data_IF_692829276653
#
_entry.id   IF_692829276653
#
_cell.length_a   1.000
_cell.length_b   1.000
_cell.length_c   1.000
_cell.angle_alpha   90.00
_cell.angle_beta   90.00
_cell.angle_gamma   90.00
#
_symmetry.space_group_name_H-M   'P 1'
#
loop_
_entity.id
_entity.type
_entity.pdbx_description
1 polymer ?
#
# COMPACT_ATOMS: atom_id res chain seq x y z
N UNK A 1 13.08 23.53 -17.61
CA UNK A 1 11.93 22.36 -17.45
C UNK A 1 12.90 21.30 -17.00
N UNK A 2 14.00 21.37 -16.80
CA UNK A 2 15.41 20.04 -16.73
C UNK A 2 15.87 19.89 -14.51
N UNK A 3 15.76 21.51 -14.53
CA UNK A 3 16.20 21.74 -12.57
C UNK A 3 14.44 21.16 -11.85
N UNK A 4 13.71 21.34 -12.40
CA UNK A 4 11.94 21.07 -11.57
C UNK A 4 12.49 19.39 -11.59
N UNK A 5 12.47 18.60 -12.80
CA UNK A 5 12.63 17.34 -12.69
C UNK A 5 14.03 16.72 -11.39
N UNK A 6 15.05 17.38 -11.41
CA UNK A 6 16.20 17.40 -10.70
C UNK A 6 15.83 17.66 -9.08
N UNK A 7 15.30 18.73 -8.97
CA UNK A 7 14.55 19.35 -7.87
C UNK A 7 13.55 18.32 -6.80
N UNK A 8 12.76 17.94 -7.88
CA UNK A 8 11.59 17.02 -7.80
C UNK A 8 12.41 15.38 -7.28
N UNK A 9 13.21 14.97 -7.91
CA UNK A 9 14.13 14.14 -7.66
C UNK A 9 14.91 14.04 -6.09
N UNK A 10 15.31 15.19 -6.07
CA UNK A 10 16.28 15.20 -4.70
C UNK A 10 14.82 15.25 -3.55
N UNK A 11 13.85 16.15 -4.01
CA UNK A 11 12.71 16.09 -2.42
C UNK A 11 12.72 14.74 -2.31
N UNK A 12 12.38 14.23 -3.91
CA UNK A 12 11.92 12.83 -3.72
C UNK A 12 12.77 11.94 -2.90
N UNK A 13 13.89 11.87 -3.30
CA UNK A 13 15.06 10.88 -2.61
C UNK A 13 15.06 11.56 -0.79
N UNK A 14 15.43 12.85 -0.53
CA UNK A 14 15.75 13.12 0.46
C UNK A 14 14.06 12.91 1.74
N UNK A 15 13.23 12.38 1.25
CA UNK A 15 12.18 11.41 1.70
C UNK A 15 12.17 10.16 2.13
N UNK A 16 13.21 9.56 1.78
CA UNK A 16 13.62 8.25 1.72
C UNK A 16 14.74 8.36 2.62
N UNK A 17 15.13 7.12 3.53
CA UNK A 17 16.02 6.70 4.40
C UNK A 17 16.04 5.39 4.59
N UNK A 18 17.79 4.56 4.16
CA UNK A 18 17.77 3.73 4.62
C UNK A 18 18.35 3.64 5.87
N UNK A 19 18.11 2.56 6.81
CA UNK A 19 18.80 2.50 8.03
C UNK A 19 19.72 1.51 7.74
N UNK A 20 20.76 1.14 9.17
CA UNK A 20 21.82 0.22 9.41
C UNK A 20 21.20 -1.14 8.95
N UNK A 21 19.56 -1.75 8.67
CA UNK A 21 19.40 -2.65 8.48
C UNK A 21 19.13 -2.86 7.24
N UNK A 22 19.54 -1.96 6.39
CA UNK A 22 19.25 -2.02 5.18
C UNK A 22 17.99 -1.50 4.13
N UNK A 23 17.15 -1.85 5.22
CA UNK A 23 15.66 -1.40 4.87
C UNK A 23 15.33 -0.36 4.40
N UNK A 24 14.86 0.34 3.34
CA UNK A 24 14.20 1.30 2.79
C UNK A 24 12.80 1.83 3.12
N UNK A 25 12.70 3.03 3.70
CA UNK A 25 12.31 3.85 4.51
C UNK A 25 11.65 5.36 3.55
N UNK A 26 10.37 5.25 3.06
CA UNK A 26 9.40 6.73 3.01
C UNK A 26 8.92 7.44 4.32
N UNK A 27 9.22 8.24 4.68
CA UNK A 27 9.01 9.15 5.90
C UNK A 27 8.80 8.24 7.18
N UNK A 28 9.64 7.25 7.11
CA UNK A 28 9.83 6.42 8.30
C UNK A 28 8.81 5.37 7.89
N UNK A 29 7.91 4.83 7.24
CA UNK A 29 7.10 3.85 6.86
C UNK A 29 8.50 2.89 5.73
N UNK A 30 7.52 1.50 5.72
CA UNK A 30 8.85 0.59 5.34
C UNK A 30 8.34 0.86 3.77
N UNK A 31 9.22 1.13 3.24
CA UNK A 31 9.12 0.90 1.57
C UNK A 31 9.00 -0.34 1.33
N UNK A 32 7.95 -1.20 0.80
CA UNK A 32 7.28 -2.79 0.02
C UNK A 32 8.11 -2.85 -1.70
N UNK A 33 8.81 -3.84 -1.77
CA UNK A 33 9.50 -4.10 -3.05
C UNK A 33 8.27 -4.32 -4.23
N UNK A 34 8.23 -4.37 -5.31
CA UNK A 34 7.47 -4.88 -5.94
C UNK A 34 8.57 -6.40 -6.75
N UNK A 35 7.78 -6.70 -5.58
CA UNK A 35 8.59 -8.67 -6.20
C UNK A 35 8.17 -9.76 -6.05
N UNK A 36 7.88 -10.30 -6.93
CA UNK A 36 6.84 -11.53 -6.79
C UNK A 36 5.48 -11.09 -6.08
N UNK A 37 4.92 -11.39 -5.43
CA UNK A 37 3.77 -11.40 -4.89
C UNK A 37 3.56 -11.06 -3.21
N UNK A 38 4.55 -10.40 -3.17
CA UNK A 38 4.87 -9.95 -1.71
C UNK A 38 3.66 -8.99 -1.61
N UNK A 39 2.80 -7.85 -2.33
CA UNK A 39 2.41 -7.31 -2.23
C UNK A 39 1.09 -7.84 -2.26
N UNK A 40 0.84 -8.92 -2.47
CA UNK A 40 -0.60 -9.43 -2.53
C UNK A 40 -1.01 -10.27 -1.36
N UNK A 41 0.74 -10.73 -0.66
CA UNK A 41 0.31 -11.20 0.21
C UNK A 41 -0.29 -10.68 1.54
N UNK A 42 0.86 -9.19 1.51
CA UNK A 42 0.34 -8.37 2.63
C UNK A 42 -1.54 -7.73 2.79
N UNK A 43 -1.43 -7.75 1.30
CA UNK A 43 -3.11 -7.49 1.24
C UNK A 43 -3.93 -8.47 1.67
N UNK A 44 -3.77 -10.00 1.18
CA UNK A 44 -4.61 -11.19 1.91
C UNK A 44 -4.66 -11.03 3.12
N UNK A 45 -3.32 -11.45 4.02
CA UNK A 45 -3.40 -11.10 5.47
C UNK A 45 -4.32 -10.25 5.91
N UNK A 46 -4.07 -8.73 5.58
CA UNK A 46 -4.79 -7.78 6.25
C UNK A 46 -6.07 -7.71 5.78
N UNK A 47 -6.44 -8.58 4.69
CA UNK A 47 -7.99 -8.78 4.61
C UNK A 47 -8.57 -9.74 5.04
N UNK A 48 -7.94 -11.02 5.09
CA UNK A 48 -8.17 -12.20 6.30
C UNK A 48 -8.18 -12.16 7.76
N UNK A 49 -7.50 -11.03 8.08
CA UNK A 49 -7.58 -10.51 9.62
C UNK A 49 -8.78 -11.37 10.18
N UNK A 50 -8.63 -12.26 11.77
CA UNK A 50 -9.61 -13.13 12.21
C UNK A 50 -10.53 -11.69 13.11
N UNK A 51 -9.80 -10.50 12.68
CA UNK A 51 -10.77 -9.37 13.97
C UNK A 51 -11.44 -8.11 12.81
N UNK A 52 -11.54 -8.36 11.59
CA UNK A 52 -12.05 -7.68 10.70
C UNK A 52 -12.95 -8.33 9.53
N UNK A 53 -13.93 -7.90 9.98
CA UNK A 53 -15.74 -8.09 9.02
C UNK A 53 -15.67 -7.42 7.84
N UNK A 54 -14.47 -8.01 6.83
CA UNK A 54 -14.48 -7.42 5.47
C UNK A 54 -14.30 -5.96 5.69
N UNK A 55 -12.78 -6.16 5.68
CA UNK A 55 -12.35 -4.13 5.55
C UNK A 55 -12.50 -3.67 4.41
N UNK A 56 -13.24 -3.15 4.27
CA UNK A 56 -13.45 -2.05 2.94
C UNK A 56 -11.88 -1.77 2.59
N UNK A 57 -11.91 -0.77 1.68
CA UNK A 57 -10.48 -0.25 0.71
C UNK A 57 -10.18 0.50 1.61
N UNK A 58 -10.76 1.38 2.48
CA UNK A 58 -10.48 2.62 3.37
C UNK A 58 -9.85 2.00 4.65
N UNK A 59 -10.45 0.96 5.21
CA UNK A 59 -9.85 0.40 6.36
C UNK A 59 -8.29 -0.28 5.88
N UNK A 60 -8.69 -1.18 4.85
CA UNK A 60 -7.07 -1.61 4.61
C UNK A 60 -6.07 -0.64 4.35
N UNK A 61 -6.26 0.55 3.43
CA UNK A 61 -5.86 1.62 3.64
C UNK A 61 -4.78 2.10 4.67
N UNK A 62 -6.12 2.36 5.81
CA UNK A 62 -5.54 2.92 7.10
C UNK A 62 -4.81 2.06 7.82
N UNK A 63 -4.91 1.01 8.18
CA UNK A 63 -4.13 -0.10 8.67
C UNK A 63 -2.66 0.00 8.28
N UNK A 64 -2.80 -0.69 6.67
CA UNK A 64 -1.65 -0.67 6.21
C UNK A 64 -0.26 0.90 5.87
N UNK A 65 -1.17 2.13 6.06
CA UNK A 65 -0.39 3.17 5.57
C UNK A 65 0.45 3.91 7.13
N UNK A 66 0.00 3.33 7.57
CA UNK A 66 1.82 3.86 8.88
C UNK A 66 2.44 3.12 9.48
N UNK A 67 2.07 1.69 8.85
CA UNK A 67 3.79 0.99 8.61
C UNK A 67 4.63 0.71 6.84
N UNK A 68 3.93 0.73 6.37
CA UNK A 68 4.02 0.47 4.93
C UNK A 68 3.74 1.48 3.96
N UNK A 69 4.79 1.45 2.71
CA UNK A 69 4.66 2.31 1.44
C UNK A 69 5.02 1.63 0.37
N UNK A 70 4.56 2.05 -0.94
CA UNK A 70 4.72 1.47 -2.00
C UNK A 70 4.13 2.85 -2.70
N UNK A 71 4.47 2.47 -3.58
CA UNK A 71 3.95 3.80 -5.36
C UNK A 71 2.80 2.73 -5.58
N UNK A 72 1.53 3.11 -5.77
CA UNK A 72 0.38 2.89 -6.03
C UNK A 72 -0.13 2.12 -5.04
N UNK A 73 -0.22 2.08 -3.78
CA UNK A 73 -0.84 1.45 -2.65
C UNK A 73 -2.04 1.64 -2.31
N UNK A 74 -3.02 2.47 -2.67
CA UNK A 74 -4.08 2.77 -2.46
C UNK A 74 -5.37 1.72 -3.44
N UNK A 75 -4.39 2.09 -4.93
CA UNK A 75 -4.75 1.64 -6.25
C UNK A 75 -4.65 0.37 -5.85
N UNK A 76 -3.82 -0.61 -5.84
CA UNK A 76 -3.81 -1.67 -5.24
C UNK A 76 -4.77 -2.57 -4.60
N UNK A 77 -4.83 -1.44 -3.00
CA UNK A 77 -5.93 -1.96 -2.51
C UNK A 77 -7.10 -2.11 -2.58
N UNK A 78 -7.59 -0.75 -3.85
CA UNK A 78 -8.85 -1.08 -4.15
C UNK A 78 -8.40 -2.01 -5.51
N UNK A 79 -7.91 -2.27 -6.08
CA UNK A 79 -7.90 -3.75 -7.13
C UNK A 79 -8.23 -4.83 -6.43
N UNK A 80 -7.56 -4.87 -4.78
CA UNK A 80 -7.49 -6.24 -4.37
C UNK A 80 -8.83 -6.61 -3.60
N UNK A 81 -9.70 -5.38 -3.22
CA UNK A 81 -11.17 -5.56 -2.44
C UNK A 81 -11.99 -6.00 -3.62
N UNK A 82 -11.77 -5.16 -4.96
CA UNK A 82 -13.05 -5.16 -6.23
C UNK A 82 -13.09 -6.71 -6.63
N UNK A 83 -12.39 -7.13 -5.99
CA UNK A 83 -11.91 -8.86 -6.76
C UNK A 83 -12.48 -9.93 -5.46
N UNK A 84 -12.84 -9.35 -4.15
CA UNK A 84 -13.48 -9.85 -3.87
C UNK A 84 -14.51 -10.48 -3.83
N UNK A 85 -15.23 -11.91 -3.79
CA UNK A 85 -16.23 -11.84 -3.92
C UNK A 85 -17.65 -11.51 -3.10
N UNK A 86 -17.44 -11.39 -2.11
CA UNK A 86 -18.62 -11.21 -0.81
C UNK A 86 -18.91 -9.52 -0.98
N UNK A 87 -18.12 -8.73 -1.51
CA UNK A 87 -17.90 -7.52 -2.24
C UNK A 87 -19.00 -7.45 -3.22
N UNK A 88 -18.81 -8.10 -3.67
CA UNK A 88 -19.24 -8.39 -5.22
C UNK A 88 -21.03 -8.39 -5.26
N UNK A 89 -21.65 -9.20 -4.24
CA UNK A 89 -22.85 -9.63 -3.75
C UNK A 89 -23.43 -8.66 -3.44
N UNK A 90 -23.36 -7.87 -1.97
CA UNK A 90 -23.60 -6.77 -1.54
C UNK A 90 -23.98 -5.83 -2.19
N UNK A 91 -23.21 -5.12 -3.69
CA UNK A 91 -23.84 -4.27 -4.81
C UNK A 91 -24.48 -4.83 -5.49
N UNK A 92 -25.01 -5.92 -5.77
CA UNK A 92 -25.98 -6.66 -6.41
C UNK A 92 -27.71 -6.56 -6.26
N UNK A 93 -28.16 -5.77 -5.11
CA UNK A 93 -29.42 -5.91 -3.84
C UNK A 93 -29.91 -4.84 -4.01
N UNK A 94 -29.17 -4.15 -4.47
CA UNK A 94 -30.23 -2.24 -4.67
C UNK A 94 -29.96 -1.93 -6.62
#
# INVERSE_FOLDING_TARGET
MLELNETMLKKFVEAFSQREDGVLRYQGRLCFPNVGDLREQVLSEAHSSRYSIHPGATKMYRDLRDVYWWIGMEKDITGFVAKCPNFQQVNVEH
#
